data_IF_656987194272
#
_entry.id   IF_656987194272
#
_cell.length_a   1.000
_cell.length_b   1.000
_cell.length_c   1.000
_cell.angle_alpha   90.00
_cell.angle_beta   90.00
_cell.angle_gamma   90.00
#
_symmetry.space_group_name_H-M   'P 1'
#
loop_
_entity.id
_entity.type
_entity.pdbx_description
1 polymer ?
#
# COMPACT_ATOMS: atom_id res chain seq x y z
N UNK A 1 3.22 -9.60 5.67
CA UNK A 1 3.67 -8.92 4.82
C UNK A 1 3.10 -7.19 4.27
N UNK A 2 3.46 -6.32 3.77
CA UNK A 2 2.81 -5.00 3.41
C UNK A 2 1.92 -5.31 2.04
N UNK A 3 1.94 -6.12 1.00
CA UNK A 3 1.52 -6.09 -0.06
C UNK A 3 1.14 -7.75 -0.46
N UNK A 4 0.03 -8.15 -1.23
CA UNK A 4 -0.48 -9.45 -1.61
C UNK A 4 0.43 -9.69 -2.47
N UNK A 5 0.89 -11.46 -2.39
CA UNK A 5 1.58 -11.55 -3.62
C UNK A 5 0.66 -11.88 -5.04
N UNK A 6 1.47 -11.71 -6.29
CA UNK A 6 0.57 -11.15 -7.23
C UNK A 6 0.37 -12.77 -7.95
N UNK A 7 -0.62 -12.96 -8.77
CA UNK A 7 -0.64 -14.67 -9.50
C UNK A 7 0.63 -14.77 -9.60
N UNK A 8 0.95 -16.11 -9.45
CA UNK A 8 2.12 -16.95 -10.83
C UNK A 8 3.76 -16.08 -9.76
N UNK A 9 3.61 -15.39 -8.60
CA UNK A 9 4.96 -14.88 -8.03
C UNK A 9 4.85 -14.06 -7.05
N UNK A 10 5.66 -13.56 -6.12
CA UNK A 10 6.24 -12.82 -4.82
C UNK A 10 6.22 -11.77 -4.72
N UNK A 11 5.24 -10.85 -3.98
CA UNK A 11 5.49 -9.42 -3.88
C UNK A 11 7.09 -9.20 -3.78
N UNK A 12 7.88 -10.10 -2.49
CA UNK A 12 9.16 -9.48 -1.75
C UNK A 12 10.42 -10.00 -3.29
N UNK A 13 9.96 -11.10 -4.24
CA UNK A 13 11.06 -11.22 -5.36
C UNK A 13 10.16 -9.71 -6.24
N UNK A 14 9.79 -9.55 -5.82
CA UNK A 14 9.68 -8.29 -7.07
C UNK A 14 10.14 -7.01 -6.77
N UNK A 15 9.82 -6.71 -5.69
CA UNK A 15 10.33 -5.67 -4.44
C UNK A 15 11.96 -5.48 -4.58
N UNK A 16 12.53 -6.81 -4.09
CA UNK A 16 13.95 -7.23 -4.68
C UNK A 16 14.60 -6.64 -6.38
N UNK A 17 13.76 -6.74 -7.47
CA UNK A 17 13.99 -7.07 -8.92
C UNK A 17 13.70 -5.62 -9.15
N UNK A 18 13.15 -4.78 -8.05
CA UNK A 18 13.11 -3.21 -8.95
C UNK A 18 14.03 -2.34 -7.64
N UNK A 19 15.06 -3.62 -7.30
CA UNK A 19 15.67 -2.61 -6.32
C UNK A 19 15.15 -1.19 -5.19
N UNK A 20 14.31 -2.30 -4.43
CA UNK A 20 13.69 -1.43 -3.66
C UNK A 20 13.74 -1.96 -2.23
N UNK A 21 14.76 -2.95 -2.67
CA UNK A 21 15.46 -3.38 -1.18
C UNK A 21 16.32 -2.21 -0.07
N UNK A 22 15.77 -2.02 1.40
CA UNK A 22 16.56 -0.62 1.89
C UNK A 22 15.91 0.58 1.98
N UNK A 23 15.09 0.64 0.74
CA UNK A 23 14.19 2.37 0.06
C UNK A 23 14.15 2.47 1.45
N UNK A 24 14.77 4.29 2.10
CA UNK A 24 14.03 5.05 3.16
C UNK A 24 13.64 5.34 2.76
N UNK A 25 12.56 6.30 3.59
CA UNK A 25 12.00 7.71 3.29
C UNK A 25 12.01 7.70 4.61
N UNK A 26 12.54 9.40 4.86
CA UNK A 26 12.61 9.62 6.74
C UNK A 26 12.62 8.67 7.59
N UNK A 27 11.90 8.60 8.66
CA UNK A 27 11.97 7.45 9.68
C UNK A 27 11.55 6.24 9.19
N UNK A 28 11.07 5.44 7.72
CA UNK A 28 10.38 4.16 6.99
C UNK A 28 11.38 4.09 6.12
N UNK A 29 11.66 2.50 5.90
CA UNK A 29 12.61 1.38 5.13
C UNK A 29 12.16 0.47 5.05
N UNK A 30 12.14 0.05 3.72
CA UNK A 30 11.91 -1.64 3.11
C UNK A 30 12.90 -2.87 4.02
N UNK A 31 12.22 -3.53 4.61
CA UNK A 31 13.18 -4.61 5.32
C UNK A 31 14.32 -4.89 4.38
N UNK A 32 15.66 -4.72 5.31
CA UNK A 32 16.79 -5.57 4.36
C UNK A 32 16.91 -6.99 4.57
N UNK A 33 15.82 -7.76 5.56
CA UNK A 33 15.69 -9.38 5.46
C UNK A 33 14.57 -9.82 4.94
N UNK A 34 13.60 -9.06 5.11
CA UNK A 34 12.59 -9.43 4.12
C UNK A 34 11.87 -8.24 3.33
N UNK A 35 11.81 -8.40 1.89
CA UNK A 35 11.79 -7.00 0.85
C UNK A 35 10.14 -6.74 1.26
N UNK A 36 9.04 -7.64 2.00
CA UNK A 36 7.61 -7.69 2.06
C UNK A 36 7.17 -6.65 3.23
N UNK A 37 8.38 -6.20 3.84
CA UNK A 37 8.55 -5.64 5.34
C UNK A 37 9.12 -4.48 5.30
N UNK A 38 7.83 -3.28 5.88
CA UNK A 38 8.46 -2.00 5.81
C UNK A 38 8.80 -1.98 7.44
N UNK A 39 9.46 -1.43 7.98
CA UNK A 39 10.51 -1.57 9.60
C UNK A 39 10.69 0.44 9.63
N UNK A 40 9.77 0.74 10.70
CA UNK A 40 10.06 2.40 11.29
C UNK A 40 11.44 2.24 12.06
N UNK A 41 11.59 3.45 12.59
CA UNK A 41 12.36 3.82 13.78
C UNK A 41 11.54 4.47 15.07
N UNK A 42 12.16 4.28 16.10
CA UNK A 42 11.23 4.09 17.66
C UNK A 42 10.29 5.53 17.55
N UNK A 43 10.54 6.37 16.77
CA UNK A 43 10.05 7.86 16.68
C UNK A 43 9.23 8.25 14.97
N UNK A 44 8.42 6.71 14.01
CA UNK A 44 8.51 6.66 13.21
C UNK A 44 7.13 7.47 12.68
N UNK A 45 7.15 7.98 11.36
CA UNK A 45 5.86 8.29 11.02
C UNK A 45 5.04 7.76 10.26
N UNK A 46 3.65 7.54 10.50
CA UNK A 46 2.88 7.05 9.45
C UNK A 46 2.96 7.23 8.00
N UNK A 47 3.00 8.84 7.70
CA UNK A 47 3.35 9.62 5.95
C UNK A 47 4.16 8.59 5.46
N UNK A 48 5.27 8.53 6.32
CA UNK A 48 6.89 8.12 6.08
C UNK A 48 6.80 6.67 5.30
N UNK A 49 6.04 5.62 6.29
CA UNK A 49 5.55 4.45 5.70
C UNK A 49 4.81 4.51 4.46
N UNK A 50 3.79 4.92 4.25
CA UNK A 50 2.65 5.58 3.38
C UNK A 50 3.70 6.05 1.96
N UNK A 51 4.95 7.00 2.19
CA UNK A 51 5.68 6.82 1.11
C UNK A 51 6.57 6.03 0.63
N UNK A 52 6.75 4.99 1.31
CA UNK A 52 7.65 4.28 1.06
C UNK A 52 7.11 2.94 0.44
N UNK A 53 5.64 2.94 1.00
CA UNK A 53 4.81 2.20 0.20
C UNK A 53 4.34 2.49 -1.60
N UNK A 54 4.37 3.88 -1.30
CA UNK A 54 3.95 4.63 -2.59
C UNK A 54 5.45 4.36 -3.63
N UNK A 55 6.41 4.44 -3.47
CA UNK A 55 7.14 4.72 -4.31
C UNK A 55 7.75 2.85 -4.44
N UNK A 56 7.81 2.16 -3.57
CA UNK A 56 7.78 0.38 -4.06
C UNK A 56 6.48 0.23 -5.14
N UNK A 57 5.61 0.79 -4.97
CA UNK A 57 4.23 0.37 -5.45
C UNK A 57 4.58 0.68 -7.42
N UNK A 58 4.91 2.36 -7.44
CA UNK A 58 5.59 2.91 -8.20
C UNK A 58 6.79 2.03 -9.35
N UNK A 59 7.86 1.83 -8.69
CA UNK A 59 8.92 1.53 -9.21
C UNK A 59 9.02 -0.20 -9.85
N UNK A 60 8.29 -1.00 -8.76
CA UNK A 60 7.51 -2.29 -9.20
C UNK A 60 6.85 -2.38 -10.08
N UNK A 61 5.79 -1.24 -10.42
CA UNK A 61 5.01 -1.26 -11.42
C UNK A 61 5.69 -1.20 -12.78
N UNK A 62 6.73 0.14 -12.46
CA UNK A 62 7.90 1.02 -13.84
C UNK A 62 8.88 -0.75 -14.08
N UNK A 63 9.64 -0.93 -13.38
CA UNK A 63 10.23 -2.36 -13.31
C UNK A 63 9.58 -3.65 -14.34
N UNK A 64 8.07 -3.91 -13.87
CA UNK A 64 7.58 -5.43 -13.81
C UNK A 64 6.30 -5.38 -15.20
N UNK A 65 5.80 -4.13 -15.13
CA UNK A 65 4.57 -3.69 -14.92
C UNK A 65 3.29 -4.89 -14.35
N UNK A 66 3.87 -5.09 -13.04
CA UNK A 66 2.48 -6.09 -11.93
C UNK A 66 2.62 -4.81 -11.12
N UNK A 67 1.15 -4.36 -10.99
CA UNK A 67 1.10 -3.04 -9.89
C UNK A 67 0.62 -4.54 -8.90
N UNK A 68 1.58 -3.77 -7.63
CA UNK A 68 1.61 -4.25 -6.25
C UNK A 68 0.08 -3.93 -5.51
N UNK A 69 -0.95 -4.76 -4.72
CA UNK A 69 -2.04 -4.31 -3.91
C UNK A 69 -1.46 -4.29 -2.35
N UNK A 70 -1.67 -3.39 -1.90
CA UNK A 70 -1.33 -3.29 0.04
C UNK A 70 -2.24 -4.47 0.22
N UNK A 71 -1.84 -5.22 1.19
CA UNK A 71 -2.62 -5.87 2.22
C UNK A 71 -3.21 -5.84 3.56
N UNK A 72 -2.09 -4.48 3.98
CA UNK A 72 -1.87 -3.52 5.35
C UNK A 72 -3.23 -2.72 5.04
N UNK A 73 -4.57 -2.85 6.27
CA UNK A 73 -5.53 -1.59 5.85
C UNK A 73 -4.83 0.09 6.74
N UNK A 74 -4.87 0.55 5.68
CA UNK A 74 -4.56 2.42 6.33
C UNK A 74 -5.91 2.88 6.86
N UNK A 75 -5.31 2.82 8.69
CA UNK A 75 -6.39 3.96 8.95
C UNK A 75 -5.74 5.50 9.20
N UNK A 76 -6.54 6.39 9.31
CA UNK A 76 -6.65 7.72 9.52
C UNK A 76 -6.12 8.79 8.49
N UNK A 77 -5.61 7.94 6.71
CA UNK A 77 -5.43 8.42 5.94
C UNK A 77 -6.37 8.87 5.11
N UNK A 78 -6.36 9.76 4.82
CA UNK A 78 -7.20 10.48 3.34
C UNK A 78 -7.57 9.63 2.19
N UNK A 79 -8.51 9.19 1.27
CA UNK A 79 -9.02 8.81 -0.17
C UNK A 79 -8.10 9.47 -0.69
N UNK A 80 -7.26 10.74 -1.06
CA UNK A 80 -6.11 11.01 -1.98
C UNK A 80 -5.25 10.39 -1.49
N UNK A 81 -4.70 10.16 -0.26
CA UNK A 81 -3.66 9.56 0.37
C UNK A 81 -3.46 8.26 -0.07
N UNK A 82 -4.29 7.81 0.09
CA UNK A 82 -4.68 5.79 -0.34
C UNK A 82 -4.47 5.58 -1.69
N UNK A 83 -5.25 6.58 -2.86
CA UNK A 83 -4.93 6.75 -4.22
C UNK A 83 -3.86 6.32 -4.51
N UNK A 84 -2.41 7.42 -4.13
CA UNK A 84 -0.99 7.24 -4.77
C UNK A 84 -0.85 5.18 -4.03
N UNK A 85 -1.39 4.65 -3.97
CA UNK A 85 -1.16 3.43 -3.54
C UNK A 85 -1.69 2.46 -5.04
N UNK A 86 -2.45 3.09 -5.85
CA UNK A 86 -3.50 2.57 -6.56
C UNK A 86 -4.54 1.50 -6.04
N UNK A 87 -4.62 1.66 -4.67
CA UNK A 87 -5.69 1.28 -3.80
C UNK A 87 -7.13 1.71 -4.58
N UNK A 88 -8.17 0.43 -4.86
CA UNK A 88 -9.48 0.79 -5.32
C UNK A 88 -10.02 1.77 -4.30
N UNK A 89 -10.15 3.00 -4.68
CA UNK A 89 -10.96 3.99 -4.45
C UNK A 89 -12.39 3.60 -4.33
N UNK A 90 -12.77 2.74 -3.02
CA UNK A 90 -14.22 2.08 -3.12
C UNK A 90 -15.02 3.77 -2.86
N UNK A 91 -15.78 3.72 -3.63
CA UNK A 91 -16.56 5.00 -3.22
C UNK A 91 -17.22 5.06 -2.61
N UNK A 92 -17.48 5.38 -0.87
CA UNK A 92 -17.94 5.38 0.10
C UNK A 92 -19.54 5.28 -0.03
N UNK A 93 -19.90 3.85 0.13
CA UNK A 93 -21.61 4.04 -0.22
C UNK A 93 -22.20 5.68 0.51
N UNK A 94 -22.90 6.33 -0.03
CA UNK A 94 -23.42 6.95 0.99
C UNK A 94 -24.14 7.02 2.14
N UNK A 95 -23.84 7.33 3.14
CA UNK A 95 -24.69 7.15 4.00
C UNK A 95 -26.61 7.68 4.05
N UNK A 96 -26.41 8.18 2.64
CA UNK A 96 -27.89 8.82 2.84
C UNK A 96 -28.65 7.97 1.77
N UNK A 97 -28.53 6.78 1.69
CA UNK A 97 -29.70 5.67 0.97
C UNK A 97 -30.31 4.82 2.32
N UNK A 98 -30.92 5.50 2.88
CA UNK A 98 -31.57 5.24 4.28
C UNK A 98 -32.86 6.02 3.56
N UNK A 99 -33.72 5.40 2.38
CA UNK A 99 -34.65 5.46 1.80
C UNK A 99 -35.56 4.16 2.38
N UNK A 100 -35.76 4.16 3.68
CA UNK A 100 -36.86 3.26 4.61
C UNK A 100 -38.13 3.49 4.16
N UNK A 101 -39.23 2.16 3.82
CA UNK A 101 -40.46 2.27 3.86
C UNK A 101 -41.08 2.01 2.66
N UNK A 102 -41.61 0.69 2.04
CA UNK A 102 -43.36 0.94 1.93
C UNK A 102 -43.46 -0.47 1.39
N UNK A 103 -43.44 -1.80 2.11
CA UNK A 103 -44.06 -2.78 1.09
C UNK A 103 -44.92 -3.91 2.45
N UNK A 104 -45.98 -3.11 2.91
CA UNK A 104 -46.80 -4.44 3.38
C UNK A 104 -48.18 -3.72 2.47
#
# INVERSE_FOLDING_TARGET
SVFRNPPGDSAGRLIEAANCRGLRVGSAEVSTKHSNFIQTDSAGSADDVLEVMAQVVAQVGDHSGVQLRAETVLLGFTDEQRSRLRWPTTTTPSLDDDSSEQAL
#
